data_IF_028845021267
#
_entry.id   IF_028845021267
#
_cell.length_a   1.000
_cell.length_b   1.000
_cell.length_c   1.000
_cell.angle_alpha   90.00
_cell.angle_beta   90.00
_cell.angle_gamma   90.00
#
_symmetry.space_group_name_H-M   'P 1'
#
loop_
_entity.id
_entity.type
_entity.pdbx_description
1 polymer ?
#
# COMPACT_ATOMS: atom_id res chain seq x y z
N UNK A 1 28.53 7.59 -17.09
CA UNK A 1 29.44 7.25 -16.23
C UNK A 1 30.08 8.67 -15.09
N UNK A 2 30.53 9.30 -15.59
CA UNK A 2 30.41 10.49 -14.38
C UNK A 2 29.78 11.21 -13.96
N UNK A 3 28.02 11.05 -14.26
CA UNK A 3 27.19 11.63 -13.58
C UNK A 3 26.99 11.02 -12.31
N UNK A 4 27.16 9.48 -12.89
CA UNK A 4 26.62 8.59 -11.44
C UNK A 4 27.69 8.69 -10.41
N UNK A 5 28.67 8.88 -10.76
CA UNK A 5 30.04 9.07 -9.41
C UNK A 5 29.53 10.56 -8.31
N UNK A 6 28.71 11.35 -8.81
CA UNK A 6 28.29 12.73 -8.31
C UNK A 6 26.60 12.38 -7.74
N UNK A 7 26.40 11.92 -8.76
CA UNK A 7 24.61 11.83 -8.29
C UNK A 7 24.34 10.77 -6.82
N UNK A 8 25.02 9.71 -6.86
CA UNK A 8 25.05 9.06 -5.38
C UNK A 8 25.57 9.61 -4.18
N UNK A 9 26.31 10.53 -4.06
CA UNK A 9 26.93 10.85 -3.06
C UNK A 9 26.40 12.25 -2.57
N UNK A 10 25.49 12.63 -3.42
CA UNK A 10 25.03 14.01 -3.22
C UNK A 10 23.38 13.40 -3.00
N UNK A 11 22.73 12.40 -3.23
CA UNK A 11 21.83 11.61 -2.44
C UNK A 11 21.82 11.30 -1.28
N UNK A 12 23.00 11.16 -1.29
CA UNK A 12 23.54 10.55 0.48
C UNK A 12 23.36 11.36 1.35
N UNK A 13 24.04 12.89 0.95
CA UNK A 13 24.24 13.69 1.38
C UNK A 13 22.65 14.68 1.99
N UNK A 14 22.30 14.48 0.86
CA UNK A 14 20.73 15.18 1.11
C UNK A 14 19.72 14.37 1.82
N UNK A 15 20.02 12.94 1.33
CA UNK A 15 19.11 12.39 2.76
C UNK A 15 19.64 12.44 4.30
N UNK A 16 21.13 12.48 4.37
CA UNK A 16 21.38 12.77 5.82
C UNK A 16 21.24 13.93 6.28
N UNK A 17 21.10 14.96 5.56
CA UNK A 17 20.38 16.56 5.80
C UNK A 17 19.37 16.20 6.03
N UNK A 18 18.16 15.77 5.19
CA UNK A 18 16.70 15.51 5.73
C UNK A 18 16.66 14.57 6.34
N UNK A 19 17.24 13.68 7.31
CA UNK A 19 16.81 12.62 8.62
C UNK A 19 17.72 13.64 9.27
N UNK A 20 18.56 14.46 9.41
CA UNK A 20 18.85 15.13 10.86
C UNK A 20 17.81 16.48 11.04
N UNK A 21 17.52 16.95 9.88
CA UNK A 21 16.62 18.06 10.22
C UNK A 21 15.68 17.38 10.69
N UNK A 22 14.83 16.46 10.04
CA UNK A 22 13.44 15.99 10.25
C UNK A 22 13.87 15.10 11.93
N UNK A 23 14.62 14.65 12.03
CA UNK A 23 14.74 14.00 13.72
C UNK A 23 15.40 15.26 14.34
N UNK A 24 15.35 16.29 14.28
CA UNK A 24 15.68 17.53 15.09
C UNK A 24 14.21 18.22 15.14
N UNK A 25 13.46 18.56 14.39
CA UNK A 25 12.07 18.98 14.34
C UNK A 25 10.73 17.76 15.35
N UNK A 26 11.06 16.88 15.06
CA UNK A 26 10.14 15.59 15.46
C UNK A 26 10.90 14.25 15.94
N UNK A 27 11.38 15.12 17.58
CA UNK A 27 12.09 13.70 18.19
C UNK A 27 11.17 12.58 18.54
N UNK A 28 10.12 12.74 18.72
CA UNK A 28 9.12 11.24 18.42
C UNK A 28 8.52 11.37 17.30
N UNK A 29 8.15 11.43 16.20
CA UNK A 29 7.29 10.99 15.54
C UNK A 29 6.23 9.62 15.58
N UNK A 30 5.05 9.82 15.21
CA UNK A 30 4.48 9.02 15.12
C UNK A 30 4.82 8.11 13.86
N UNK A 31 4.26 6.54 13.60
CA UNK A 31 4.75 5.68 12.67
C UNK A 31 4.35 6.60 11.33
N UNK A 32 3.11 7.09 11.37
CA UNK A 32 2.27 7.21 9.98
C UNK A 32 3.76 8.20 9.31
N UNK A 33 4.52 9.79 9.96
CA UNK A 33 5.02 10.30 9.32
C UNK A 33 6.77 9.73 9.29
N UNK A 34 6.91 8.39 9.76
CA UNK A 34 8.33 7.96 9.45
C UNK A 34 8.18 7.16 8.38
N UNK A 35 6.55 6.79 7.57
CA UNK A 35 6.50 6.60 6.63
C UNK A 35 6.37 6.71 5.36
N UNK A 36 6.19 8.33 5.51
CA UNK A 36 5.82 9.40 4.65
C UNK A 36 7.81 9.60 4.21
N UNK A 37 8.71 10.02 5.58
CA UNK A 37 10.04 10.12 5.45
C UNK A 37 10.78 9.50 4.51
N UNK A 38 10.43 7.70 4.84
CA UNK A 38 11.50 7.07 4.23
C UNK A 38 10.86 6.47 2.78
N UNK A 39 9.70 6.94 2.17
CA UNK A 39 9.26 6.96 1.00
C UNK A 39 10.11 8.48 -0.22
N UNK A 40 10.12 9.88 0.62
CA UNK A 40 10.90 10.83 -0.03
C UNK A 40 12.33 10.40 -0.36
N UNK A 41 12.69 9.12 0.56
CA UNK A 41 14.31 9.54 0.88
C UNK A 41 14.54 8.01 -0.51
N UNK A 42 13.51 7.28 -0.72
CA UNK A 42 14.49 6.00 -1.59
C UNK A 42 13.77 6.64 -3.46
N UNK A 43 12.88 7.67 -3.59
CA UNK A 43 12.67 8.09 -4.61
C UNK A 43 13.97 8.74 -5.29
N UNK A 44 14.53 9.31 -4.34
CA UNK A 44 15.78 10.40 -4.88
C UNK A 44 16.60 9.40 -5.05
N UNK A 45 16.88 8.15 -4.73
CA UNK A 45 18.46 7.16 -4.62
C UNK A 45 17.98 6.66 -6.09
N UNK A 46 16.72 6.15 -6.14
CA UNK A 46 16.24 5.20 -7.55
C UNK A 46 16.25 6.08 -8.90
N UNK A 47 16.44 7.32 -8.64
CA UNK A 47 15.81 8.53 -9.30
C UNK A 47 16.85 9.28 -9.88
N UNK A 48 18.11 9.08 -9.41
CA UNK A 48 19.22 10.19 -9.71
C UNK A 48 19.75 10.59 -10.64
N UNK A 49 19.71 9.75 -11.82
CA UNK A 49 20.75 10.17 -13.37
C UNK A 49 19.18 11.16 -13.94
N UNK A 50 18.39 11.06 -13.61
CA UNK A 50 17.20 11.59 -14.79
C UNK A 50 16.92 13.07 -14.15
N UNK A 51 16.98 13.23 -12.37
CA UNK A 51 16.78 14.70 -11.92
C UNK A 51 17.92 15.27 -12.99
N UNK A 52 19.33 15.25 -12.71
CA UNK A 52 20.29 15.39 -13.32
C UNK A 52 20.07 15.93 -14.35
N UNK A 53 19.97 15.08 -15.69
CA UNK A 53 19.26 15.22 -16.93
C UNK A 53 18.43 16.46 -17.22
N UNK A 54 17.66 16.71 -16.11
CA UNK A 54 16.81 17.78 -16.44
C UNK A 54 17.43 19.59 -16.29
N UNK A 55 18.48 19.38 -15.27
CA UNK A 55 19.23 20.61 -14.83
C UNK A 55 19.71 20.84 -16.27
N UNK A 56 20.31 20.25 -16.65
CA UNK A 56 21.30 20.39 -17.98
C UNK A 56 20.73 21.22 -19.32
N UNK A 57 19.50 21.25 -19.09
CA UNK A 57 18.57 22.14 -20.02
C UNK A 57 18.26 23.01 -19.80
N UNK A 58 19.56 24.33 -20.08
CA UNK A 58 18.75 25.63 -20.24
C UNK A 58 18.01 26.24 -21.09
N UNK A 59 16.67 26.59 -20.30
CA UNK A 59 15.82 27.35 -21.12
C UNK A 59 16.61 28.96 -21.85
N UNK A 60 16.95 29.07 -22.91
CA UNK A 60 17.15 30.50 -23.22
C UNK A 60 16.07 31.59 -22.89
N UNK A 61 16.70 32.43 -22.59
CA UNK A 61 16.26 33.45 -22.08
C UNK A 61 15.74 34.39 -23.29
N UNK A 62 14.74 34.84 -23.70
CA UNK A 62 14.14 36.50 -23.92
C UNK A 62 12.41 36.49 -24.16
N UNK A 63 11.88 36.66 -23.54
CA UNK A 63 10.74 38.06 -23.22
C UNK A 63 10.35 38.71 -22.03
N UNK A 64 10.35 40.05 -22.28
CA UNK A 64 10.03 41.22 -20.95
C UNK A 64 8.51 41.03 -20.58
N UNK A 65 8.53 40.22 -19.59
CA UNK A 65 6.96 40.73 -18.67
C UNK A 65 6.75 41.79 -18.34
N UNK A 66 5.85 42.86 -18.89
CA UNK A 66 5.42 43.84 -18.55
C UNK A 66 4.40 43.09 -17.34
N UNK A 67 4.06 43.91 -15.95
CA UNK A 67 3.49 44.04 -15.29
C UNK A 67 2.19 44.21 -15.60
N UNK A 68 1.02 43.28 -15.69
CA UNK A 68 -0.46 43.73 -15.65
C UNK A 68 -0.79 42.94 -14.89
N UNK A 69 -1.64 43.37 -13.59
CA UNK A 69 -2.27 42.70 -13.00
C UNK A 69 -3.21 42.09 -13.43
N UNK A 70 -3.03 40.41 -13.23
CA UNK A 70 -4.59 39.69 -13.79
C UNK A 70 -5.87 40.43 -13.08
N UNK A 71 -6.66 40.56 -13.47
CA UNK A 71 -8.05 40.53 -13.32
C UNK A 71 -8.64 39.13 -12.64
N UNK A 72 -9.57 38.75 -12.19
CA UNK A 72 -10.58 37.33 -11.90
C UNK A 72 -11.19 37.07 -13.01
N UNK A 73 -10.46 36.28 -14.07
CA UNK A 73 -10.72 35.72 -15.14
C UNK A 73 -11.17 34.86 -14.81
N UNK A 74 -12.74 34.21 -14.85
CA UNK A 74 -13.11 33.06 -15.20
C UNK A 74 -12.24 31.77 -15.46
N UNK A 75 -12.19 31.27 -14.50
CA UNK A 75 -10.86 29.50 -14.60
C UNK A 75 -11.41 28.81 -15.04
N UNK A 76 -11.88 28.84 -16.69
CA UNK A 76 -12.07 28.02 -17.73
C UNK A 76 -11.61 26.56 -16.40
N UNK A 77 -12.91 25.84 -16.33
CA UNK A 77 -12.37 24.44 -15.99
C UNK A 77 -11.42 23.47 -16.94
N UNK A 78 -10.62 23.50 -17.04
CA UNK A 78 -9.60 22.55 -17.13
C UNK A 78 -10.03 20.94 -17.05
N UNK A 79 -10.69 20.36 -17.74
CA UNK A 79 -11.30 18.79 -16.66
C UNK A 79 -9.99 18.36 -16.70
N UNK A 80 -9.82 18.56 -14.83
CA UNK A 80 -8.69 17.23 -14.33
C UNK A 80 -9.11 15.83 -14.70
N UNK A 81 -8.77 15.04 -15.99
CA UNK A 81 -8.87 14.47 -16.13
C UNK A 81 -8.24 13.04 -15.06
N UNK A 82 -8.84 12.79 -14.35
CA UNK A 82 -8.41 12.27 -13.23
C UNK A 82 -8.85 10.34 -13.84
N UNK A 83 -7.40 9.75 -13.32
CA UNK A 83 -7.88 8.39 -14.53
C UNK A 83 -8.89 7.57 -13.82
N UNK A 84 -10.03 6.91 -14.26
CA UNK A 84 -10.85 6.12 -13.47
C UNK A 84 -9.66 5.21 -12.61
N UNK A 85 -10.10 4.58 -11.33
CA UNK A 85 -9.61 3.76 -10.79
C UNK A 85 -10.59 2.61 -11.43
N UNK A 86 -10.03 1.15 -11.50
CA UNK A 86 -10.78 -0.22 -11.04
C UNK A 86 -10.54 -0.76 -10.25
N UNK A 87 -11.41 -1.01 -9.35
CA UNK A 87 -11.79 -1.73 -8.36
C UNK A 87 -11.91 -3.51 -8.45
N UNK A 88 -11.76 -4.17 -7.61
CA UNK A 88 -11.76 -5.57 -7.65
C UNK A 88 -12.88 -5.92 -7.43
N UNK A 89 -13.66 -6.99 -7.53
CA UNK A 89 -15.13 -7.26 -7.64
C UNK A 89 -15.56 -6.81 -6.23
N UNK A 90 -14.64 -7.73 -4.82
CA UNK A 90 -15.12 -7.67 -3.65
C UNK A 90 -15.21 -6.14 -3.34
N UNK A 91 -14.33 -5.12 -3.58
CA UNK A 91 -14.60 -4.05 -3.27
C UNK A 91 -15.71 -2.66 -3.98
N UNK A 92 -16.49 -3.52 -5.12
CA UNK A 92 -17.25 -3.30 -5.46
C UNK A 92 -18.58 -3.29 -5.13
N UNK A 93 -18.47 -4.74 -4.93
CA UNK A 93 -19.24 -5.53 -4.12
C UNK A 93 -19.97 -4.99 -2.66
N UNK A 94 -18.79 -4.68 -1.68
CA UNK A 94 -18.76 -3.67 -0.89
C UNK A 94 -19.53 -2.43 -0.77
N UNK A 95 -19.10 -1.83 -1.46
CA UNK A 95 -19.90 -0.14 -1.96
C UNK A 95 -20.85 -0.30 -2.52
N UNK A 96 -21.44 -1.84 -3.55
CA UNK A 96 -22.47 -1.71 -3.67
C UNK A 96 -23.63 -2.37 -2.44
N UNK A 97 -23.40 -2.87 -1.60
CA UNK A 97 -24.13 -3.51 -0.04
C UNK A 97 -24.96 -2.36 0.03
N UNK A 98 -26.35 -2.54 -0.16
CA UNK A 98 -27.13 -0.97 0.53
C UNK A 98 -27.21 -0.81 1.29
N UNK A 99 -26.26 -1.96 2.53
CA UNK A 99 -26.11 -1.44 4.13
C UNK A 99 -25.13 -0.81 4.13
N UNK A 100 -24.14 -0.93 3.50
CA UNK A 100 -23.15 -0.15 3.84
C UNK A 100 -23.30 1.50 2.85
N UNK A 101 -24.21 1.49 1.91
CA UNK A 101 -24.40 2.63 1.17
C UNK A 101 -25.26 3.07 2.14
N UNK A 102 -26.05 2.91 3.00
CA UNK A 102 -27.27 3.34 3.79
C UNK A 102 -25.95 3.83 5.05
N UNK A 103 -24.90 3.02 5.51
CA UNK A 103 -24.08 3.96 6.56
C UNK A 103 -23.24 5.04 5.78
N UNK A 104 -22.92 5.53 4.61
CA UNK A 104 -22.77 6.36 4.29
C UNK A 104 -23.68 7.47 4.43
N UNK A 105 -25.16 7.21 3.91
CA UNK A 105 -26.29 8.64 4.23
C UNK A 105 -25.97 9.27 5.33
N UNK A 106 -26.77 7.76 5.79
CA UNK A 106 -26.47 8.07 7.77
C UNK A 106 -25.66 9.34 8.16
N UNK A 107 -24.17 8.77 8.08
CA UNK A 107 -23.04 9.57 8.34
C UNK A 107 -22.85 11.25 7.76
N UNK A 108 -23.11 11.06 6.02
CA UNK A 108 -23.39 12.10 5.51
C UNK A 108 -24.00 13.23 6.34
N UNK A 109 -25.04 12.61 6.43
CA UNK A 109 -26.35 13.61 6.78
C UNK A 109 -26.02 13.93 8.22
N UNK A 110 -25.07 13.50 9.17
CA UNK A 110 -24.71 13.80 10.55
C UNK A 110 -23.39 14.78 10.49
N UNK A 111 -22.83 14.97 9.49
CA UNK A 111 -21.65 15.56 8.58
C UNK A 111 -22.61 17.29 7.96
N UNK A 112 -23.79 16.83 7.92
CA UNK A 112 -23.82 17.95 6.56
C UNK A 112 -24.21 18.58 5.32
N UNK A 113 -23.54 16.80 5.00
CA UNK A 113 -22.93 17.01 3.60
C UNK A 113 -24.11 16.55 2.90
N UNK A 114 -25.00 16.08 3.05
CA UNK A 114 -26.66 15.74 2.74
C UNK A 114 -27.71 16.65 3.05
N UNK A 115 -28.41 17.44 2.54
CA UNK A 115 -29.42 18.07 3.19
C UNK A 115 -30.54 17.30 3.05
N UNK A 116 -31.97 17.40 4.52
CA UNK A 116 -32.99 17.33 4.13
C UNK A 116 -33.65 16.72 2.34
N UNK A 117 -33.22 18.10 1.58
CA UNK A 117 -33.94 17.40 0.03
C UNK A 117 -33.13 16.74 -0.63
N UNK A 118 -31.55 16.67 0.12
CA UNK A 118 -30.74 15.50 -0.95
C UNK A 118 -30.87 14.02 -0.34
N UNK A 119 -31.73 13.69 0.52
CA UNK A 119 -31.82 12.59 1.38
C UNK A 119 -32.80 11.44 0.24
N UNK A 120 -33.87 12.05 -0.04
CA UNK A 120 -34.69 10.85 -0.87
C UNK A 120 -34.16 10.24 -1.98
N UNK A 121 -33.34 11.03 -2.78
CA UNK A 121 -32.37 10.78 -3.88
C UNK A 121 -31.26 10.44 -3.26
N UNK A 122 -30.65 10.29 -2.58
CA UNK A 122 -29.43 9.36 -2.18
C UNK A 122 -29.74 8.60 -1.44
N UNK A 123 -31.07 8.13 -1.04
CA UNK A 123 -31.72 6.69 -0.13
C UNK A 123 -32.69 5.66 -1.46
N UNK A 124 -32.71 6.69 -2.61
CA UNK A 124 -33.40 5.88 -3.78
C UNK A 124 -32.62 4.42 -4.10
N UNK A 125 -32.79 3.80 -4.08
CA UNK A 125 -31.90 2.45 -4.68
C UNK A 125 -31.27 1.89 -3.90
N UNK A 126 -31.35 2.02 -2.29
CA UNK A 126 -31.01 1.31 -1.29
C UNK A 126 -31.28 0.13 -0.96
N UNK A 127 -33.18 -0.60 -1.74
CA UNK A 127 -33.76 -1.82 -1.32
C UNK A 127 -34.53 -1.51 0.23
N UNK A 128 -34.79 -2.33 0.69
CA UNK A 128 -35.64 -2.51 2.18
C UNK A 128 -35.04 -2.23 3.15
N UNK A 129 -34.22 -1.32 3.60
CA UNK A 129 -33.51 -1.63 5.08
C UNK A 129 -33.95 -1.48 6.07
N UNK A 130 -35.54 -1.31 6.38
CA UNK A 130 -36.37 -0.76 7.22
C UNK A 130 -37.63 0.11 6.89
N UNK A 131 -38.30 0.38 7.97
CA UNK A 131 -39.53 1.38 7.97
C UNK A 131 -38.91 2.94 7.46
N UNK A 132 -37.87 3.00 8.20
CA UNK A 132 -37.36 4.55 8.45
C UNK A 132 -36.78 5.23 6.98
N UNK A 133 -36.13 3.64 6.60
CA UNK A 133 -35.66 4.49 5.07
C UNK A 133 -36.73 4.31 4.03
N UNK A 134 -37.50 3.99 4.45
CA UNK A 134 -38.68 4.09 3.24
C UNK A 134 -39.47 5.66 3.64
N UNK A 135 -39.43 5.86 4.95
CA UNK A 135 -40.01 7.13 5.21
C UNK A 135 -39.08 8.69 4.55
N UNK A 136 -37.53 8.19 4.95
CA UNK A 136 -36.15 8.97 4.12
C UNK A 136 -36.46 9.40 2.80
N UNK A 137 -36.64 8.08 2.09
CA UNK A 137 -37.61 8.03 0.66
C UNK A 137 -38.39 8.81 0.05
N UNK A 138 -39.32 9.07 0.78
CA UNK A 138 -41.02 10.25 0.78
C UNK A 138 -40.05 11.64 0.41
N UNK A 139 -40.36 12.63 -0.59
CA UNK A 139 -40.14 13.81 -0.69
C UNK A 139 -40.31 14.92 0.67
N UNK A 140 -41.82 14.12 1.28
CA UNK A 140 -42.39 15.11 2.08
C UNK A 140 -41.77 15.35 3.53
N UNK A 141 -40.94 14.90 4.11
CA UNK A 141 -39.96 15.27 5.39
C UNK A 141 -39.44 16.46 5.61
N UNK A 142 -40.00 17.42 6.73
CA UNK A 142 -39.55 18.59 7.12
C UNK A 142 -38.70 18.65 7.81
N UNK A 143 -38.18 17.62 8.85
CA UNK A 143 -37.27 17.51 9.30
C UNK A 143 -36.76 16.26 9.38
N UNK A 144 -35.69 15.60 9.11
CA UNK A 144 -35.51 14.29 8.84
C UNK A 144 -34.58 13.78 9.80
N UNK A 145 -34.01 14.73 10.79
CA UNK A 145 -33.59 14.32 12.10
C UNK A 145 -33.42 12.97 12.84
N UNK A 146 -34.73 12.45 13.16
CA UNK A 146 -35.82 12.14 14.23
C UNK A 146 -35.89 11.09 12.97
N UNK A 147 -36.01 10.55 11.97
CA UNK A 147 -36.00 9.57 10.97
C UNK A 147 -34.85 8.77 10.83
N UNK A 148 -33.75 9.64 10.07
CA UNK A 148 -32.37 9.58 10.19
C UNK A 148 -31.30 8.64 11.54
N UNK A 149 -32.05 8.84 12.66
CA UNK A 149 -32.01 8.13 14.00
C UNK A 149 -32.31 6.92 14.07
N UNK A 150 -33.30 6.98 13.55
CA UNK A 150 -34.50 5.42 13.51
C UNK A 150 -33.99 4.75 12.28
N UNK A 151 -33.52 5.18 11.41
CA UNK A 151 -32.85 4.43 9.99
C UNK A 151 -31.32 4.24 10.28
N UNK A 152 -30.58 4.67 11.31
CA UNK A 152 -29.14 4.14 11.84
C UNK A 152 -29.33 3.05 12.92
N UNK A 153 -31.01 2.93 13.92
CA UNK A 153 -30.55 1.82 14.67
C UNK A 153 -31.49 0.63 13.56
N UNK A 154 -32.00 0.89 12.49
CA UNK A 154 -32.56 -0.29 11.60
C UNK A 154 -31.57 -1.16 11.00
N UNK A 155 -30.08 -0.78 10.56
CA UNK A 155 -29.27 -0.82 10.24
C UNK A 155 -28.50 -1.21 11.40
N UNK A 156 -28.54 -0.85 12.34
CA UNK A 156 -27.33 -0.96 13.78
C UNK A 156 -26.18 -0.16 13.73
N UNK A 157 -26.67 1.11 12.67
CA UNK A 157 -25.56 2.49 12.66
C UNK A 157 -25.30 3.20 14.54
N UNK A 158 -24.34 2.33 15.28
CA UNK A 158 -24.03 2.96 16.39
C UNK A 158 -22.60 3.85 16.50
N UNK A 159 -22.08 4.36 15.41
CA UNK A 159 -20.41 4.78 15.67
C UNK A 159 -20.47 6.12 16.09
N UNK A 160 -19.78 6.29 16.48
CA UNK A 160 -18.89 7.54 16.80
C UNK A 160 -18.87 8.47 15.67
N UNK A 161 -18.27 9.69 15.87
CA UNK A 161 -18.37 11.10 14.92
C UNK A 161 -17.09 11.05 14.22
N UNK A 162 -15.87 10.14 15.02
CA UNK A 162 -14.54 10.15 14.13
C UNK A 162 -14.84 9.08 12.94
N UNK A 163 -15.58 8.10 13.88
CA UNK A 163 -15.75 6.82 13.10
C UNK A 163 -16.58 7.04 11.85
N UNK A 164 -17.68 7.63 11.93
CA UNK A 164 -18.63 8.52 11.01
C UNK A 164 -17.98 9.22 10.22
N UNK A 165 -17.12 9.72 10.59
CA UNK A 165 -16.38 10.84 9.30
C UNK A 165 -15.28 9.81 8.23
N UNK A 166 -15.12 8.74 9.08
CA UNK A 166 -13.61 7.87 8.22
C UNK A 166 -14.80 6.94 7.09
N UNK A 167 -15.98 6.99 7.92
CA UNK A 167 -16.79 6.03 6.26
C UNK A 167 -17.32 6.88 5.67
N UNK A 168 -17.67 7.98 5.85
CA UNK A 168 -18.14 9.24 4.46
C UNK A 168 -16.77 9.67 3.95
N UNK A 169 -15.63 9.50 4.50
CA UNK A 169 -14.56 9.67 3.60
C UNK A 169 -13.74 8.82 2.83
N UNK A 170 -13.94 7.60 3.10
CA UNK A 170 -13.84 6.22 2.51
C UNK A 170 -14.87 6.53 1.14
N UNK A 171 -15.89 5.84 1.57
CA UNK A 171 -17.13 5.99 0.41
C UNK A 171 -17.08 7.23 -0.82
N UNK A 172 -16.15 8.68 -0.31
CA UNK A 172 -16.47 10.02 -0.61
C UNK A 172 -15.14 9.32 -1.96
N UNK A 173 -14.06 9.13 -1.08
CA UNK A 173 -12.51 8.72 -2.11
C UNK A 173 -12.62 7.17 -3.32
N UNK A 174 -13.37 6.24 -2.61
CA UNK A 174 -14.40 5.05 -3.62
C UNK A 174 -14.76 5.78 -4.61
N UNK A 175 -15.93 6.40 -4.48
CA UNK A 175 -16.56 7.29 -5.23
C UNK A 175 -15.92 8.20 -6.55
N UNK A 176 -14.54 9.09 -6.05
CA UNK A 176 -14.24 9.71 -7.09
C UNK A 176 -13.62 9.29 -7.64
N UNK A 177 -13.04 8.24 -7.16
CA UNK A 177 -11.53 7.36 -8.01
C UNK A 177 -12.67 6.18 -8.88
N UNK A 178 -13.60 6.01 -8.84
CA UNK A 178 -14.26 5.06 -9.63
C UNK A 178 -14.75 5.99 -10.54
N UNK A 179 -15.18 7.04 -10.34
CA UNK A 179 -16.11 7.99 -11.57
C UNK A 179 -15.32 8.87 -12.28
N UNK A 180 -13.64 9.27 -11.85
CA UNK A 180 -13.12 10.32 -12.52
C UNK A 180 -13.90 11.44 -12.00
N UNK A 181 -14.93 11.94 -11.32
CA UNK A 181 -15.77 12.77 -11.48
C UNK A 181 -15.44 14.12 -10.74
N UNK A 182 -14.58 15.26 -11.20
CA UNK A 182 -13.75 16.31 -10.58
C UNK A 182 -15.21 16.93 -9.77
N UNK A 183 -16.27 16.93 -9.58
CA UNK A 183 -16.82 17.63 -8.64
C UNK A 183 -16.84 17.13 -7.45
N UNK A 184 -16.77 15.42 -7.38
CA UNK A 184 -16.76 14.71 -6.52
C UNK A 184 -15.64 14.04 -5.29
N UNK A 185 -14.66 14.57 -6.24
CA UNK A 185 -13.33 14.72 -6.16
C UNK A 185 -13.33 15.61 -5.07
N UNK A 186 -13.72 16.92 -5.36
CA UNK A 186 -13.26 18.20 -4.23
C UNK A 186 -14.67 18.01 -3.24
N UNK A 187 -15.57 17.60 -3.76
CA UNK A 187 -16.18 16.85 -1.92
C UNK A 187 -15.84 16.17 -1.28
N UNK A 188 -14.90 15.32 -1.81
CA UNK A 188 -13.69 14.36 -0.95
C UNK A 188 -13.04 15.35 -0.54
N UNK A 189 -12.07 15.96 -0.81
CA UNK A 189 -10.99 17.18 -0.54
C UNK A 189 -12.18 17.51 0.65
N UNK A 190 -12.87 18.08 0.24
CA UNK A 190 -13.66 19.25 1.56
C UNK A 190 -13.77 18.25 2.94
N UNK A 191 -13.99 16.70 2.45
CA UNK A 191 -14.64 15.80 4.16
C UNK A 191 -13.39 15.62 4.38
N UNK A 192 -12.05 15.99 3.30
CA UNK A 192 -10.86 15.78 4.17
C UNK A 192 -10.59 16.74 5.04
N UNK A 193 -11.02 18.42 4.32
CA UNK A 193 -10.36 19.34 4.70
C UNK A 193 -10.19 19.49 6.27
N UNK A 194 -10.86 19.24 7.23
CA UNK A 194 -10.37 19.23 8.55
C UNK A 194 -9.19 18.95 8.71
N UNK A 195 -8.31 18.21 8.42
CA UNK A 195 -7.03 17.23 8.37
C UNK A 195 -6.05 17.54 7.30
N UNK A 196 -6.42 18.63 6.59
CA UNK A 196 -5.36 18.93 5.26
C UNK A 196 -5.45 20.27 5.23
N UNK A 197 -4.41 20.64 5.92
CA UNK A 197 -3.96 22.18 5.52
C UNK A 197 -3.43 22.14 3.59
N UNK A 198 -4.63 22.78 2.84
CA UNK A 198 -4.14 23.03 1.85
C UNK A 198 -3.65 24.08 1.13
N UNK A 199 -2.62 24.69 2.70
CA UNK A 199 -1.73 25.32 2.29
C UNK A 199 -0.27 25.13 2.40
N UNK A 200 0.26 23.95 1.95
CA UNK A 200 1.92 25.15 1.16
C UNK A 200 2.40 23.63 0.46
N UNK A 201 2.65 24.29 -0.69
CA UNK A 201 3.98 23.81 -1.94
C UNK A 201 3.30 23.00 -2.62
N UNK A 202 3.64 22.98 -4.34
CA UNK A 202 4.98 23.57 -5.02
C UNK A 202 4.55 23.77 -5.93
N UNK A 203 4.65 25.45 -6.34
CA UNK A 203 4.19 26.03 -7.41
C UNK A 203 5.43 25.91 -8.99
N UNK A 204 6.49 25.38 -8.72
CA UNK A 204 7.60 25.27 -9.50
C UNK A 204 8.02 23.65 -9.47
N UNK A 205 7.26 22.81 -9.33
CA UNK A 205 7.30 21.54 -9.48
C UNK A 205 6.88 20.35 -10.93
N UNK A 206 8.14 20.25 -11.60
CA UNK A 206 7.66 19.47 -12.94
C UNK A 206 6.51 18.82 -12.80
N UNK A 207 5.67 18.60 -13.88
CA UNK A 207 4.57 18.37 -14.60
C UNK A 207 4.77 16.52 -13.83
N UNK A 208 5.81 15.88 -14.70
CA UNK A 208 5.68 14.77 -14.20
C UNK A 208 5.96 14.19 -13.09
N UNK A 209 6.10 15.01 -12.09
CA UNK A 209 7.04 14.62 -10.56
C UNK A 209 5.42 14.54 -10.24
N UNK A 210 4.56 15.85 -10.42
CA UNK A 210 3.12 16.44 -9.42
C UNK A 210 3.01 14.94 -10.29
N UNK A 211 2.86 14.37 -11.53
CA UNK A 211 1.97 12.97 -12.00
C UNK A 211 2.02 11.85 -11.17
N UNK A 212 3.13 11.78 -11.93
CA UNK A 212 4.41 10.76 -10.21
C UNK A 212 3.50 10.84 -8.61
N UNK A 213 3.63 11.42 -8.22
CA UNK A 213 3.03 11.77 -6.61
C UNK A 213 1.77 11.46 -6.83
N UNK A 214 1.04 12.04 -7.53
CA UNK A 214 -0.51 11.96 -7.69
C UNK A 214 -0.98 10.09 -8.13
N UNK A 215 -0.39 9.78 -8.95
CA UNK A 215 -0.20 8.42 -9.57
C UNK A 215 0.05 7.53 -8.08
N UNK A 216 1.24 7.41 -7.38
CA UNK A 216 1.41 6.61 -6.07
C UNK A 216 0.65 7.17 -4.90
N UNK A 217 -0.34 8.16 -4.89
CA UNK A 217 -1.00 8.54 -3.78
C UNK A 217 -2.19 7.30 -4.15
N UNK A 218 -2.66 8.05 -5.26
CA UNK A 218 -3.80 7.17 -5.70
C UNK A 218 -3.65 5.71 -6.00
N UNK A 219 -2.44 4.98 -5.81
CA UNK A 219 -2.58 3.41 -5.91
C UNK A 219 -2.47 2.93 -4.22
N UNK A 220 -1.73 3.93 -3.28
CA UNK A 220 -1.76 3.88 -1.82
C UNK A 220 -3.14 3.90 -1.38
N UNK A 221 -4.22 4.66 -2.20
CA UNK A 221 -5.50 4.43 -1.85
C UNK A 221 -6.34 3.03 -2.22
N UNK A 222 -5.77 2.57 -3.74
CA UNK A 222 -6.78 1.58 -4.03
C UNK A 222 -6.00 0.40 -3.11
N UNK A 223 -4.48 0.02 -2.63
CA UNK A 223 -4.36 -0.78 -2.01
C UNK A 223 -4.61 -0.98 -0.81
N UNK A 224 -5.08 0.70 0.20
CA UNK A 224 -5.83 0.42 1.09
C UNK A 224 -7.30 -0.06 1.27
N UNK A 225 -7.78 0.35 0.03
CA UNK A 225 -9.56 -0.51 -0.33
C UNK A 225 -9.22 -1.68 -0.26
N UNK A 226 -8.71 -2.24 -1.20
CA UNK A 226 -8.25 -3.22 -1.55
C UNK A 226 -7.76 -4.74 -0.31
N UNK A 227 -6.94 -4.01 0.56
CA UNK A 227 -6.90 -4.75 1.49
C UNK A 227 -7.60 -4.77 2.55
N UNK A 228 -8.62 -3.66 2.48
CA UNK A 228 -9.70 -3.71 3.82
C UNK A 228 -10.92 -4.55 2.76
N UNK A 229 -11.35 -4.32 1.85
CA UNK A 229 -12.42 -4.50 1.49
C UNK A 229 -12.18 -5.67 0.60
N UNK A 230 -11.12 -6.10 -0.09
CA UNK A 230 -11.16 -7.20 -0.92
C UNK A 230 -10.76 -8.29 -0.52
N UNK A 231 -10.54 -9.34 -1.31
CA UNK A 231 -9.94 -10.60 -1.30
C UNK A 231 -8.91 -10.58 0.58
N UNK A 232 -9.29 -11.76 1.38
CA UNK A 232 -8.53 -11.83 2.86
C UNK A 232 -7.92 -13.39 2.79
N UNK A 233 -6.57 -13.27 3.59
CA UNK A 233 -6.36 -14.70 3.96
C UNK A 233 -7.11 -14.88 5.40
N UNK A 234 -7.12 -16.19 5.21
CA UNK A 234 -7.73 -16.87 6.13
C UNK A 234 -7.12 -16.62 7.50
N UNK A 235 -7.42 -16.31 8.76
CA UNK A 235 -6.88 -16.87 10.34
C UNK A 235 -5.95 -17.98 10.18
N UNK A 236 -6.38 -19.07 9.49
CA UNK A 236 -5.36 -20.28 9.22
C UNK A 236 -4.26 -20.03 8.25
N UNK A 237 -4.00 -19.58 7.74
CA UNK A 237 -3.00 -18.70 6.69
C UNK A 237 -2.04 -17.66 7.48
N UNK A 238 -2.53 -17.30 8.03
CA UNK A 238 -1.70 -16.21 9.56
C UNK A 238 -1.36 -16.86 10.41
N UNK A 239 -1.83 -17.95 11.14
CA UNK A 239 -1.30 -18.51 12.24
C UNK A 239 -0.06 -19.32 11.47
N UNK A 240 -0.02 -19.89 10.67
CA UNK A 240 0.90 -20.83 9.55
C UNK A 240 2.28 -20.41 9.93
N UNK A 241 1.90 -18.72 9.04
CA UNK A 241 2.67 -18.15 8.96
C UNK A 241 3.48 -17.19 10.19
N UNK A 242 2.80 -17.22 11.32
CA UNK A 242 3.04 -17.09 12.50
C UNK A 242 3.63 -17.69 13.20
N UNK A 243 3.86 -19.19 12.52
CA UNK A 243 4.49 -20.40 13.69
C UNK A 243 6.21 -20.28 13.54
N UNK A 244 6.39 -20.32 14.22
CA UNK A 244 7.85 -19.83 14.55
C UNK A 244 8.73 -20.67 14.29
N UNK A 245 8.55 -22.45 13.47
CA UNK A 245 8.89 -22.82 12.97
C UNK A 245 8.94 -22.30 11.55
N UNK A 246 7.63 -22.45 10.76
CA UNK A 246 7.60 -21.53 9.64
C UNK A 246 8.63 -20.53 9.13
N UNK A 247 8.70 -19.87 10.21
CA UNK A 247 9.38 -18.88 10.02
C UNK A 247 10.83 -18.96 10.24
N UNK A 248 11.30 -19.83 10.92
CA UNK A 248 12.81 -20.09 10.92
C UNK A 248 13.04 -21.05 9.79
N UNK A 249 11.98 -21.63 8.77
CA UNK A 249 12.24 -22.19 7.13
C UNK A 249 12.58 -20.88 6.56
N UNK A 250 11.50 -20.47 6.30
CA UNK A 250 11.82 -18.92 5.31
C UNK A 250 12.84 -18.63 5.96
N UNK A 251 13.65 -18.07 7.21
CA UNK A 251 14.96 -17.60 6.88
C UNK A 251 16.16 -18.52 6.41
N UNK A 252 15.94 -20.01 6.93
CA UNK A 252 17.01 -20.82 6.41
C UNK A 252 17.29 -20.76 4.77
N UNK A 253 15.86 -20.96 4.22
CA UNK A 253 15.74 -21.22 2.63
C UNK A 253 15.99 -19.33 1.61
N UNK A 254 15.66 -18.34 2.61
CA UNK A 254 15.67 -17.40 2.03
C UNK A 254 16.86 -16.67 2.06
N UNK A 255 17.90 -17.20 3.22
CA UNK A 255 19.38 -17.28 3.49
C UNK A 255 20.28 -18.31 2.21
N UNK A 256 19.96 -19.60 2.34
CA UNK A 256 20.82 -20.44 1.32
C UNK A 256 20.38 -20.17 0.31
N UNK A 257 18.89 -19.80 -0.47
CA UNK A 257 19.09 -19.54 -2.05
C UNK A 257 19.25 -18.00 -2.22
N UNK A 258 20.07 -17.31 -1.67
CA UNK A 258 20.18 -15.52 -1.24
C UNK A 258 19.10 -14.64 -1.55
N UNK A 259 17.66 -15.20 -1.49
CA UNK A 259 16.68 -14.00 -1.07
C UNK A 259 17.64 -13.26 -0.15
N UNK A 260 17.88 -13.64 0.97
CA UNK A 260 17.77 -12.39 1.82
C UNK A 260 19.86 -11.75 2.31
N UNK A 261 20.00 -10.88 2.59
CA UNK A 261 21.28 -10.52 2.64
C UNK A 261 21.71 -11.13 4.13
N UNK A 262 22.98 -11.24 4.03
CA UNK A 262 23.80 -11.52 5.62
C UNK A 262 23.14 -10.69 6.75
N UNK A 263 23.40 -9.48 6.66
CA UNK A 263 22.99 -8.25 7.58
C UNK A 263 22.17 -8.55 8.33
N UNK A 264 20.72 -9.36 7.63
CA UNK A 264 19.41 -9.51 8.26
C UNK A 264 19.08 -11.07 9.19
N UNK A 265 20.10 -11.83 8.94
CA UNK A 265 20.07 -13.21 9.65
C UNK A 265 20.17 -12.69 10.95
N UNK A 266 21.28 -12.30 11.62
CA UNK A 266 21.09 -12.04 12.92
C UNK A 266 19.53 -11.77 13.63
N UNK A 267 19.64 -10.71 13.30
CA UNK A 267 18.06 -9.99 13.27
C UNK A 267 17.08 -10.59 13.50
N UNK A 268 16.52 -11.27 12.28
CA UNK A 268 15.61 -12.26 11.70
C UNK A 268 15.65 -13.72 12.59
N UNK A 269 17.08 -14.24 13.02
CA UNK A 269 17.44 -15.39 14.16
C UNK A 269 16.72 -15.04 15.74
N UNK A 270 17.30 -13.93 15.65
CA UNK A 270 16.41 -13.23 17.44
C UNK A 270 15.25 -12.88 17.94
N UNK A 271 14.33 -12.33 16.08
CA UNK A 271 12.92 -12.59 16.53
C UNK A 271 12.47 -13.46 16.43
N UNK A 272 12.75 -14.48 16.40
CA UNK A 272 12.01 -16.54 16.45
C UNK A 272 12.86 -17.20 17.39
N UNK A 273 13.95 -17.25 17.94
CA UNK A 273 14.87 -17.73 18.64
C UNK A 273 13.94 -18.43 19.97
N UNK A 274 13.35 -17.37 20.31
CA UNK A 274 12.54 -17.41 21.92
C UNK A 274 11.54 -18.86 21.90
N UNK A 275 10.83 -18.81 20.83
CA UNK A 275 9.92 -19.40 20.86
C UNK A 275 9.62 -20.37 19.88
N UNK A 276 11.13 -20.82 19.52
CA UNK A 276 11.46 -21.84 18.16
C UNK A 276 11.47 -23.10 19.19
N UNK A 277 11.14 -24.28 18.86
CA UNK A 277 10.94 -25.46 19.37
C UNK A 277 12.10 -26.21 18.81
N UNK A 278 12.72 -26.78 19.60
CA UNK A 278 14.71 -27.50 19.51
C UNK A 278 15.40 -26.51 18.87
N UNK A 279 15.46 -25.07 18.98
CA UNK A 279 16.29 -23.66 19.47
C UNK A 279 17.31 -24.90 20.10
N UNK A 280 18.41 -24.27 19.83
CA UNK A 280 19.86 -24.83 20.71
C UNK A 280 21.01 -24.00 20.48
N UNK A 281 21.97 -23.75 20.56
CA UNK A 281 23.33 -23.31 20.32
C UNK A 281 23.75 -22.25 18.89
N UNK A 282 23.35 -23.30 17.87
CA UNK A 282 23.33 -22.66 17.02
C UNK A 282 22.75 -21.81 16.21
N UNK A 283 21.22 -21.63 16.48
CA UNK A 283 19.84 -20.44 16.88
C UNK A 283 20.61 -18.86 17.45
N UNK A 284 21.53 -19.58 18.73
CA UNK A 284 21.63 -18.83 19.77
C UNK A 284 22.81 -17.72 19.00
N UNK A 285 23.94 -18.69 18.19
CA UNK A 285 25.18 -18.23 17.39
C UNK A 285 24.93 -17.09 16.43
N UNK A 286 23.61 -17.48 16.17
CA UNK A 286 22.97 -16.71 14.61
C UNK A 286 23.06 -15.65 15.29
N UNK A 287 21.97 -15.65 16.48
CA UNK A 287 21.18 -14.30 16.90
C UNK A 287 21.96 -13.50 17.24
N UNK A 288 23.38 -13.88 17.90
CA UNK A 288 24.42 -13.14 18.32
C UNK A 288 25.24 -12.84 17.50
N UNK A 289 25.63 -13.47 16.38
CA UNK A 289 26.11 -12.93 14.99
C UNK A 289 26.28 -11.41 14.66
N UNK A 290 27.42 -10.83 14.23
CA UNK A 290 27.62 -9.41 13.86
C UNK A 290 26.68 -9.00 12.69
N UNK A 291 26.27 -7.94 12.42
CA UNK A 291 25.41 -7.54 11.32
C UNK A 291 26.62 -7.33 9.95
N UNK A 292 27.57 -7.58 10.10
CA UNK A 292 28.87 -7.15 9.28
C UNK A 292 29.37 -9.03 8.48
N UNK A 293 28.90 -9.97 9.59
CA UNK A 293 29.48 -11.25 9.36
C UNK A 293 29.22 -11.66 8.27
N UNK A 294 30.10 -12.12 7.52
CA UNK A 294 30.49 -12.91 6.05
C UNK A 294 29.65 -14.20 5.98
N UNK A 295 29.32 -14.16 4.59
CA UNK A 295 28.21 -15.66 4.51
C UNK A 295 29.19 -16.47 4.74
N UNK A 296 30.36 -16.65 4.61
CA UNK A 296 31.17 -18.19 4.84
C UNK A 296 31.55 -18.34 6.44
N UNK A 297 31.17 -17.36 6.92
CA UNK A 297 30.65 -17.54 8.82
C UNK A 297 29.62 -17.46 9.07
N UNK A 298 28.38 -17.26 8.61
CA UNK A 298 26.81 -17.88 8.72
C UNK A 298 26.98 -19.07 8.05
N UNK A 299 26.68 -19.40 7.02
CA UNK A 299 26.43 -20.65 6.15
C UNK A 299 27.19 -21.73 7.54
N UNK A 300 27.71 -21.94 7.92
CA UNK A 300 28.26 -23.62 8.75
C UNK A 300 27.23 -23.00 9.97
N UNK A 301 27.00 -22.08 10.43
CA UNK A 301 25.85 -21.64 11.80
C UNK A 301 24.66 -21.92 11.41
N UNK A 302 24.32 -21.71 10.23
CA UNK A 302 22.78 -22.21 9.77
C UNK A 302 22.75 -23.04 9.65
N UNK A 303 23.31 -23.87 8.81
CA UNK A 303 23.10 -25.61 8.55
C UNK A 303 23.04 -26.41 9.87
N UNK A 304 23.83 -26.17 10.78
CA UNK A 304 23.59 -26.32 12.31
C UNK A 304 22.66 -26.26 13.28
N UNK A 305 21.84 -24.93 12.59
CA UNK A 305 20.34 -24.49 13.21
C UNK A 305 19.54 -25.09 12.28
N UNK A 306 19.44 -25.37 11.33
CA UNK A 306 18.94 -26.33 10.66
C UNK A 306 18.87 -27.71 10.87
N UNK A 307 19.76 -28.16 11.24
CA UNK A 307 19.95 -30.22 11.93
C UNK A 307 18.69 -29.67 13.44
N UNK A 308 18.94 -28.37 13.97
CA UNK A 308 18.25 -28.10 15.44
C UNK A 308 17.11 -28.61 15.41
N UNK A 309 16.45 -27.94 13.97
CA UNK A 309 15.31 -28.27 14.15
C UNK A 309 14.48 -28.88 13.03
N UNK A 310 15.27 -29.57 12.62
CA UNK A 310 15.08 -31.12 11.63
C UNK A 310 14.87 -30.80 10.38
N UNK A 311 15.69 -29.12 9.51
CA UNK A 311 15.00 -28.77 8.58
C UNK A 311 15.99 -29.55 7.69
N UNK A 312 15.28 -30.57 6.58
CA UNK A 312 15.60 -31.57 6.04
C UNK A 312 14.66 -31.42 4.65
N UNK A 313 14.72 -30.42 4.15
CA UNK A 313 13.84 -30.26 2.75
C UNK A 313 14.88 -30.18 1.67
N UNK A 314 14.27 -31.53 0.60
CA UNK A 314 14.85 -30.93 -0.52
C UNK A 314 14.97 -29.65 -1.65
N UNK A 315 15.87 -29.37 -2.49
CA UNK A 315 15.46 -28.35 -3.17
C UNK A 315 14.28 -27.62 -3.90
N UNK A 316 13.41 -28.72 -3.93
CA UNK A 316 12.47 -28.31 -4.83
C UNK A 316 11.18 -27.95 -3.57
N UNK A 317 11.44 -28.42 -2.77
CA UNK A 317 10.77 -28.36 -1.66
C UNK A 317 10.95 -26.83 -0.98
N UNK A 318 12.22 -27.22 -0.56
CA UNK A 318 12.73 -25.44 -0.42
C UNK A 318 12.69 -23.97 -1.36
N UNK A 319 12.47 -24.75 -2.07
CA UNK A 319 12.00 -23.65 -3.30
C UNK A 319 10.17 -23.52 -3.10
N UNK A 320 9.55 -23.70 -2.87
CA UNK A 320 8.16 -23.85 -2.91
C UNK A 320 8.12 -22.89 -1.29
N UNK A 321 9.07 -23.82 -0.10
CA UNK A 321 8.78 -22.65 0.89
C UNK A 321 9.42 -21.46 0.84
N UNK A 322 10.49 -20.89 -0.08
CA UNK A 322 10.34 -19.51 -0.32
C UNK A 322 9.81 -18.41 -1.12
N UNK A 323 9.10 -19.64 -1.96
CA UNK A 323 7.77 -18.88 -3.00
C UNK A 323 6.75 -18.28 -1.99
N UNK A 324 6.20 -19.32 -1.27
CA UNK A 324 5.01 -19.16 -0.49
C UNK A 324 5.58 -18.17 0.81
N UNK A 325 6.47 -18.00 1.19
CA UNK A 325 6.93 -16.99 2.23
C UNK A 325 6.76 -15.87 1.59
N UNK A 326 7.94 -15.78 0.31
CA UNK A 326 7.42 -14.18 -0.51
C UNK A 326 5.52 -14.37 -1.15
N UNK A 327 5.15 -15.12 -1.02
CA UNK A 327 3.48 -14.66 -1.74
C UNK A 327 2.47 -14.21 -0.22
N UNK A 328 3.26 -14.95 0.77
CA UNK A 328 2.28 -14.30 1.89
C UNK A 328 2.86 -13.32 2.70
N UNK A 329 4.24 -12.62 2.19
CA UNK A 329 4.63 -11.06 2.51
C UNK A 329 4.00 -10.15 1.66
N UNK A 330 4.20 -10.54 0.37
CA UNK A 330 3.30 -9.66 -1.09
C UNK A 330 2.22 -9.41 -0.81
N UNK A 331 1.40 -10.54 -0.18
CA UNK A 331 -0.16 -10.31 0.73
C UNK A 331 -0.32 -8.76 1.40
N UNK A 332 0.05 -9.40 2.97
CA UNK A 332 0.58 -8.64 4.22
C UNK A 332 0.71 -7.65 3.96
N UNK A 333 2.08 -7.28 3.64
CA UNK A 333 2.99 -6.12 3.16
C UNK A 333 2.10 -5.29 2.14
N UNK A 334 1.48 -5.89 1.21
CA UNK A 334 1.12 -5.35 -0.37
C UNK A 334 2.22 -4.90 -0.68
N UNK A 335 3.31 -5.81 -0.98
CA UNK A 335 4.96 -5.96 -1.69
C UNK A 335 4.54 -7.00 -2.68
N UNK A 336 4.24 -7.10 -3.92
CA UNK A 336 4.07 -7.92 -4.84
C UNK A 336 5.39 -7.89 -5.46
N UNK A 337 5.09 -6.60 -6.07
CA UNK A 337 6.24 -6.13 -6.95
C UNK A 337 7.59 -6.14 -6.17
N UNK A 338 7.92 -5.70 -5.06
CA UNK A 338 9.15 -5.85 -4.51
C UNK A 338 9.32 -7.12 -4.13
N UNK A 339 8.42 -8.46 -3.94
CA UNK A 339 8.98 -9.50 -3.92
C UNK A 339 9.16 -10.24 -5.00
N UNK A 340 8.79 -10.12 -5.84
CA UNK A 340 8.20 -10.53 -7.32
C UNK A 340 9.62 -9.96 -8.24
N UNK A 341 10.18 -8.73 -7.86
CA UNK A 341 11.46 -8.32 -8.30
C UNK A 341 12.68 -9.09 -8.21
N UNK A 342 12.81 -9.48 -6.47
CA UNK A 342 13.56 -9.98 -5.24
C UNK A 342 13.71 -11.85 -5.98
N UNK A 343 12.67 -12.37 -5.95
CA UNK A 343 12.55 -13.32 -6.97
C UNK A 343 12.95 -13.60 -8.16
N UNK A 344 12.49 -12.97 -9.23
CA UNK A 344 13.49 -12.27 -10.33
C UNK A 344 14.77 -12.83 -10.38
N UNK A 345 15.48 -11.60 -9.49
CA UNK A 345 16.78 -11.15 -9.41
C UNK A 345 17.25 -12.72 -9.26
N UNK A 346 16.63 -13.70 -8.26
CA UNK A 346 17.08 -14.95 -7.54
C UNK A 346 17.65 -15.55 -9.53
N UNK A 347 17.22 -15.24 -10.10
CA UNK A 347 16.93 -16.77 -11.62
C UNK A 347 18.34 -16.47 -12.25
N UNK A 348 18.81 -15.00 -12.05
CA UNK A 348 19.69 -14.47 -13.04
C UNK A 348 21.13 -15.02 -11.82
N UNK A 349 21.03 -15.20 -10.44
CA UNK A 349 22.30 -15.89 -9.98
C UNK A 349 22.78 -17.52 -10.29
N UNK A 350 23.74 -17.37 -11.45
CA UNK A 350 24.49 -18.56 -11.60
C UNK A 350 24.48 -19.53 -10.67
N UNK A 351 24.82 -19.58 -9.15
CA UNK A 351 24.81 -19.99 -8.18
C UNK A 351 23.58 -20.82 -7.37
N UNK A 352 22.11 -19.82 -7.68
CA UNK A 352 20.80 -20.47 -7.63
C UNK A 352 20.22 -21.31 -8.39
N UNK A 353 20.32 -22.35 -8.70
CA UNK A 353 18.99 -23.13 -9.77
C UNK A 353 17.81 -23.38 -9.26
N UNK A 354 16.70 -22.64 -9.78
CA UNK A 354 15.80 -22.97 -10.00
C UNK A 354 15.15 -23.94 -10.43
N UNK A 355 14.51 -24.77 -10.12
CA UNK A 355 14.01 -26.07 -11.09
C UNK A 355 12.41 -25.80 -11.87
N UNK A 356 11.73 -24.85 -11.39
CA UNK A 356 10.86 -24.64 -11.93
C UNK A 356 9.26 -26.00 -11.68
N UNK A 357 8.16 -25.67 -11.77
CA UNK A 357 7.61 -26.66 -11.36
C UNK A 357 6.50 -26.24 -10.60
N UNK A 358 6.34 -24.69 -9.96
CA UNK A 358 5.58 -23.98 -8.89
C UNK A 358 3.77 -24.43 -9.19
N UNK A 359 3.23 -23.88 -8.27
CA UNK A 359 1.82 -23.75 -8.45
C UNK A 359 1.81 -22.14 -9.51
N UNK A 360 1.11 -22.05 -10.87
CA UNK A 360 0.77 -21.26 -11.20
C UNK A 360 0.40 -19.60 -10.66
N UNK A 361 -0.10 -19.49 -9.85
CA UNK A 361 -0.35 -18.25 -8.68
C UNK A 361 1.61 -17.86 -8.11
N UNK A 362 2.15 -19.15 -7.85
CA UNK A 362 2.92 -18.81 -7.49
C UNK A 362 4.40 -18.17 -8.79
N UNK A 363 4.23 -18.61 -9.71
CA UNK A 363 4.84 -18.58 -10.55
C UNK A 363 4.59 -17.00 -11.27
N UNK A 364 3.11 -16.85 -11.34
CA UNK A 364 2.38 -15.60 -11.46
C UNK A 364 3.21 -14.24 -10.43
N UNK A 365 3.37 -14.19 -9.05
CA UNK A 365 4.41 -13.69 -8.49
C UNK A 365 5.64 -13.23 -8.86
N UNK A 366 6.70 -14.51 -9.38
CA UNK A 366 7.46 -14.29 -10.34
C UNK A 366 7.82 -13.20 -11.40
N UNK A 367 6.44 -13.70 -11.61
CA UNK A 367 6.31 -12.55 -13.32
C UNK A 367 5.99 -11.47 -13.15
N UNK A 368 5.29 -10.93 -12.31
CA UNK A 368 4.62 -9.94 -11.97
C UNK A 368 5.63 -8.75 -12.15
N UNK A 369 7.15 -9.15 -11.97
CA UNK A 369 8.60 -8.00 -12.54
C UNK A 369 8.23 -7.32 -13.37
N UNK A 370 7.61 -8.00 -14.62
CA UNK A 370 7.57 -8.27 -15.91
C UNK A 370 6.07 -6.72 -16.34
N UNK A 371 5.31 -6.21 -15.31
CA UNK A 371 3.73 -5.52 -15.61
C UNK A 371 4.32 -4.04 -15.53
N UNK A 372 3.75 -3.58 -17.29
CA UNK A 372 4.19 -2.70 -17.59
C UNK A 372 3.38 -2.24 -18.58
N UNK A 373 3.12 -1.14 -18.68
CA UNK A 373 2.04 -0.19 -19.71
C UNK A 373 0.43 0.17 -18.73
N UNK A 374 -0.11 0.93 -19.31
CA UNK A 374 -1.64 1.71 -18.39
C UNK A 374 -2.53 0.56 -17.67
N UNK A 375 -1.97 -0.54 -17.54
CA UNK A 375 -2.86 -1.45 -16.50
C UNK A 375 -2.11 -2.56 -15.77
N UNK A 376 -0.57 -2.01 -15.60
CA UNK A 376 0.27 -2.74 -14.79
C UNK A 376 -0.33 -2.47 -13.48
N UNK A 377 -1.20 -1.61 -12.81
CA UNK A 377 -1.58 -2.07 -11.44
C UNK A 377 -2.73 -2.89 -11.08
N UNK A 378 -3.25 -2.89 -12.32
CA UNK A 378 -4.60 -4.49 -12.51
C UNK A 378 -3.59 -5.79 -12.36
N UNK A 379 -2.63 -5.74 -13.19
CA UNK A 379 -1.65 -6.69 -13.27
C UNK A 379 -1.16 -7.13 -11.91
N UNK A 380 -0.68 -6.19 -11.37
CA UNK A 380 -0.37 -6.63 -9.52
C UNK A 380 -1.35 -6.88 -8.87
N UNK A 381 -2.47 -6.30 -8.91
CA UNK A 381 -3.87 -6.77 -8.21
C UNK A 381 -4.58 -8.04 -8.25
N UNK A 382 -4.24 -8.27 -9.59
CA UNK A 382 -4.95 -9.88 -10.07
C UNK A 382 -3.34 -10.84 -9.42
N UNK A 383 -2.53 -10.38 -9.63
CA UNK A 383 -1.43 -11.49 -8.88
C UNK A 383 -1.72 -11.62 -7.47
N UNK A 384 -1.76 -10.27 -7.03
CA UNK A 384 -2.37 -10.67 -5.34
C UNK A 384 -3.78 -11.43 -5.49
N UNK A 385 -4.66 -10.83 -5.32
CA UNK A 385 -5.94 -11.83 -5.80
C UNK A 385 -5.53 -13.40 -6.35
N UNK A 386 -4.98 -13.99 -7.02
CA UNK A 386 -4.75 -15.08 -7.22
C UNK A 386 -3.71 -15.77 -6.02
N UNK A 387 -2.63 -15.13 -5.38
CA UNK A 387 -1.68 -15.37 -4.28
C UNK A 387 -2.90 -15.24 -2.84
N UNK A 388 -3.44 -14.76 -2.86
CA UNK A 388 -4.54 -15.23 -1.77
C UNK A 388 -5.31 -16.02 -1.80
N UNK A 389 -5.92 -16.53 -3.52
CA UNK A 389 -7.18 -17.69 -3.40
C UNK A 389 -6.05 -19.08 -3.19
N UNK A 390 -4.55 -18.97 -3.75
CA UNK A 390 -3.82 -20.29 -3.65
C UNK A 390 -3.60 -20.44 -2.19
N UNK A 391 -2.87 -19.25 -1.22
CA UNK A 391 -2.88 -19.66 0.45
C UNK A 391 -4.28 -20.53 0.87
N UNK A 392 -4.85 -19.52 0.88
CA UNK A 392 -6.54 -19.73 1.60
C UNK A 392 -6.93 -21.41 1.03
N UNK A 393 -6.50 -21.83 -0.24
CA UNK A 393 -7.03 -23.19 -0.60
C UNK A 393 -5.81 -24.08 -0.20
N UNK A 394 -4.30 -24.11 0.29
CA UNK A 394 -3.55 -24.43 0.32
C UNK A 394 -3.89 -24.89 2.00
N UNK A 395 -3.86 -23.88 3.05
CA UNK A 395 -4.06 -24.29 3.98
C UNK A 395 -5.66 -23.74 4.92
#
# INVERSE_FOLDING_TARGET
MRDYVIGYPAGVALMLLFTRWYNSQFPDPPVFIEGIGFGIGIGFVLNGPDVIGAFRRRPRRDETAEMSAPALTSVQIRRLDVPVARFGADVEEHFADPVVRGRYVIAAYRRGLLSDAELPPAVAGLGDLGPAWVELATPAVTSAGGTVERAAADIGYDRSADEADADVTTQLIHYALRTGDARRYREALIALAPSVELATVVKDEPEWMRSHRRDGLRESIIDDLDARFGPQLTDTVHAHFADPTTRAHDLIVSYRLQAMPSADVPQRAAEVIADLPGAGEAWTELAMASSTSPRSELEPILDRAAEEIGYHRDPLAAECDLYEAAAYRAVVDCRVREESQRLWALTWNDDVYLEGGHDPALEGLRDAHAAAGDDYHDQIRDTRHHLIDYLNAHY
#
